data_IF_934709032501
#
_entry.id   IF_934709032501
#
_cell.length_a   1.000
_cell.length_b   1.000
_cell.length_c   1.000
_cell.angle_alpha   90.00
_cell.angle_beta   90.00
_cell.angle_gamma   90.00
#
_symmetry.space_group_name_H-M   'P 1'
#
loop_
_entity.id
_entity.type
_entity.pdbx_description
1 polymer ?
#
# COMPACT_ATOMS: atom_id res chain seq x y z
N UNK A 1 44.16 69.77 5.41
CA UNK A 1 43.72 68.92 6.91
C UNK A 1 43.22 67.63 6.55
N UNK A 2 43.31 66.95 7.09
CA UNK A 2 41.90 65.68 7.33
C UNK A 2 41.52 64.70 6.47
N UNK A 3 42.56 63.34 6.05
CA UNK A 3 42.10 62.22 6.41
C UNK A 3 41.27 61.53 5.40
N UNK A 4 41.43 60.54 4.88
CA UNK A 4 40.55 58.93 4.02
C UNK A 4 39.87 58.43 4.86
N UNK A 5 38.59 57.65 4.48
CA UNK A 5 38.23 56.44 4.85
C UNK A 5 37.45 55.55 4.12
N UNK A 6 37.66 54.91 2.92
CA UNK A 6 37.35 53.76 2.66
C UNK A 6 36.47 53.33 3.01
N UNK A 7 35.42 53.03 2.68
CA UNK A 7 34.26 51.90 3.24
C UNK A 7 34.22 50.84 1.99
N UNK A 8 34.66 49.73 2.89
CA UNK A 8 34.77 48.24 1.98
C UNK A 8 33.15 47.74 1.99
N UNK A 9 32.31 47.51 1.29
CA UNK A 9 31.34 46.29 1.38
C UNK A 9 31.43 45.05 1.65
N UNK A 10 31.37 44.53 2.13
CA UNK A 10 32.04 42.97 2.28
C UNK A 10 30.39 42.47 1.76
N UNK A 11 30.42 41.80 0.69
CA UNK A 11 29.09 40.51 -0.36
C UNK A 11 29.43 39.26 1.01
N UNK A 12 28.13 39.63 1.57
CA UNK A 12 27.47 37.85 2.50
C UNK A 12 26.92 37.49 1.41
N UNK A 13 26.89 36.49 0.88
CA UNK A 13 26.38 35.57 -0.11
C UNK A 13 25.89 34.28 0.93
N UNK A 14 24.63 33.89 1.24
CA UNK A 14 23.98 33.25 2.28
C UNK A 14 23.63 32.02 1.42
N UNK A 15 24.58 31.16 1.61
CA UNK A 15 24.36 29.45 0.56
C UNK A 15 23.54 29.28 1.48
N UNK A 16 22.24 28.60 1.19
CA UNK A 16 20.88 27.85 1.96
C UNK A 16 21.65 26.70 2.11
N UNK A 17 22.35 26.33 2.14
CA UNK A 17 22.74 24.20 2.44
C UNK A 17 21.34 23.95 2.92
N UNK A 18 20.27 23.47 2.45
CA UNK A 18 19.07 22.54 2.64
C UNK A 18 19.71 21.28 3.14
N UNK A 19 20.38 21.04 3.69
CA UNK A 19 20.22 19.60 4.89
C UNK A 19 19.34 18.98 4.62
N UNK A 20 19.34 17.92 3.86
CA UNK A 20 18.60 16.87 3.51
C UNK A 20 18.48 15.97 4.88
N UNK A 21 17.82 16.31 6.18
CA UNK A 21 17.97 15.83 7.63
C UNK A 21 17.54 14.66 6.86
N UNK A 22 17.89 13.24 7.23
CA UNK A 22 17.22 11.86 7.18
C UNK A 22 15.96 11.86 8.65
N UNK A 23 14.85 11.97 8.11
CA UNK A 23 13.80 11.66 8.88
C UNK A 23 14.08 10.38 9.94
N UNK A 24 14.82 10.83 11.05
CA UNK A 24 14.51 9.68 11.92
C UNK A 24 13.04 9.54 12.83
N UNK A 25 12.24 7.89 12.76
CA UNK A 25 11.69 7.83 13.32
C UNK A 25 12.50 7.65 15.06
N UNK A 26 11.07 8.20 15.52
CA UNK A 26 11.65 8.28 17.18
C UNK A 26 11.90 7.32 17.94
N UNK A 27 12.08 6.07 17.35
CA UNK A 27 11.93 4.51 18.17
C UNK A 27 13.22 3.93 17.48
N UNK A 28 14.67 4.70 16.67
CA UNK A 28 15.69 3.80 16.63
C UNK A 28 15.61 2.71 15.63
N UNK A 29 14.41 2.26 15.13
CA UNK A 29 13.83 1.09 14.11
C UNK A 29 14.03 1.52 12.81
N UNK A 30 14.92 0.84 11.94
CA UNK A 30 15.67 1.38 10.75
C UNK A 30 14.29 0.66 9.90
N UNK A 31 14.20 1.59 8.40
CA UNK A 31 13.31 1.02 7.23
C UNK A 31 14.08 -0.19 6.96
N UNK A 32 13.55 -0.62 6.42
CA UNK A 32 14.20 -2.28 5.80
C UNK A 32 13.78 -2.31 4.24
N UNK A 33 15.19 -2.03 3.90
CA UNK A 33 14.89 -2.33 2.05
C UNK A 33 14.77 -3.78 2.13
N UNK A 34 13.58 -3.59 0.97
CA UNK A 34 12.97 -5.47 0.56
C UNK A 34 13.01 -5.33 -0.90
N UNK A 35 14.03 -6.47 -1.77
CA UNK A 35 13.96 -6.49 -3.15
C UNK A 35 12.71 -6.98 -3.66
N UNK A 36 12.37 -6.74 -4.56
CA UNK A 36 10.80 -7.50 -5.22
C UNK A 36 11.52 -8.38 -6.19
N UNK A 37 11.87 -9.95 -6.33
CA UNK A 37 12.66 -10.69 -6.59
C UNK A 37 12.28 -10.36 -8.44
N UNK A 38 13.28 -10.76 -9.18
CA UNK A 38 13.05 -11.16 -10.63
C UNK A 38 12.77 -9.31 -11.33
N UNK A 39 12.63 -8.27 -10.42
CA UNK A 39 12.28 -6.79 -11.19
C UNK A 39 13.18 -5.99 -11.91
N UNK A 40 14.32 -6.06 -10.82
CA UNK A 40 14.65 -4.93 -10.50
C UNK A 40 14.56 -3.67 -9.42
N UNK A 41 13.45 -3.80 -8.98
CA UNK A 41 12.94 -2.86 -8.23
C UNK A 41 12.92 -3.83 -6.27
N UNK A 42 12.94 -2.14 -5.66
CA UNK A 42 12.89 -2.23 -3.99
C UNK A 42 11.97 -2.01 -3.48
N UNK A 43 11.38 -2.07 -2.11
CA UNK A 43 10.43 -0.93 -1.17
C UNK A 43 11.20 -1.18 -0.36
N UNK A 44 11.01 0.31 0.45
CA UNK A 44 11.44 0.67 1.81
C UNK A 44 10.15 0.02 2.90
N UNK A 45 10.37 -0.73 3.82
CA UNK A 45 8.90 -1.10 4.91
C UNK A 45 9.36 -0.37 5.92
N UNK A 46 8.24 0.35 6.72
CA UNK A 46 8.58 0.55 8.28
C UNK A 46 8.82 -0.18 8.95
N UNK A 47 9.45 0.00 10.24
CA UNK A 47 9.97 -0.55 11.48
C UNK A 47 8.25 -1.71 11.42
N UNK A 48 8.74 -3.02 11.98
CA UNK A 48 7.61 -4.17 12.34
C UNK A 48 6.76 -4.50 11.66
N UNK A 49 6.82 -3.99 9.84
CA UNK A 49 5.97 -4.73 8.45
C UNK A 49 6.86 -6.10 8.51
N UNK A 50 6.18 -6.78 9.18
CA UNK A 50 6.59 -8.24 8.28
C UNK A 50 6.53 -8.42 6.78
N UNK A 51 7.28 -9.27 5.84
CA UNK A 51 7.04 -10.02 4.83
C UNK A 51 6.50 -10.62 4.95
N UNK A 52 5.82 -11.05 4.29
CA UNK A 52 5.50 -13.47 4.43
C UNK A 52 6.35 -14.03 3.95
N UNK A 53 6.69 -15.02 4.30
CA UNK A 53 6.30 -15.60 5.49
C UNK A 53 7.44 -15.10 6.65
N UNK A 54 7.94 -14.17 6.98
CA UNK A 54 8.47 -13.63 8.31
C UNK A 54 7.26 -12.87 8.65
N UNK A 55 7.75 -12.97 10.16
CA UNK A 55 6.70 -13.00 11.60
C UNK A 55 6.96 -11.45 11.70
N UNK A 56 5.67 -10.92 12.20
CA UNK A 56 5.36 -9.14 12.55
C UNK A 56 6.31 -9.44 14.07
N UNK A 57 6.32 -8.37 14.26
CA UNK A 57 6.96 -8.25 15.87
C UNK A 57 5.82 -8.47 16.72
N UNK A 58 4.38 -8.38 16.35
CA UNK A 58 3.25 -8.83 17.40
C UNK A 58 2.48 -9.11 16.79
N UNK A 59 1.04 -9.75 17.39
CA UNK A 59 -0.17 -10.91 17.03
C UNK A 59 -0.70 -9.60 16.12
N UNK A 60 -0.80 -8.49 16.76
CA UNK A 60 -2.00 -7.70 15.78
C UNK A 60 -1.50 -6.64 14.08
N UNK A 61 0.22 -6.75 14.39
CA UNK A 61 0.15 -5.93 13.08
C UNK A 61 0.19 -6.75 12.14
N UNK A 62 0.12 -5.44 11.12
CA UNK A 62 0.09 -5.81 9.71
C UNK A 62 0.65 -6.61 8.61
N UNK A 63 0.74 -7.49 7.96
CA UNK A 63 2.00 -7.93 7.49
C UNK A 63 2.02 -7.53 5.61
N UNK A 64 2.87 -7.84 4.98
CA UNK A 64 2.75 -7.57 3.10
C UNK A 64 3.33 -8.86 2.73
N UNK A 65 2.47 -9.71 1.79
CA UNK A 65 2.83 -10.70 0.73
C UNK A 65 3.40 -9.77 -0.53
N UNK A 66 4.01 -10.36 -0.86
CA UNK A 66 5.18 -9.41 -2.41
C UNK A 66 4.78 -11.36 -3.51
N UNK A 67 4.16 -11.06 -4.16
CA UNK A 67 3.71 -12.80 -5.08
C UNK A 67 4.53 -11.67 -6.55
N UNK A 68 5.51 -12.50 -7.07
CA UNK A 68 5.78 -11.87 -8.21
C UNK A 68 5.52 -13.49 -9.63
N UNK A 69 4.77 -13.00 -10.88
CA UNK A 69 4.26 -13.93 -11.15
C UNK A 69 4.49 -13.48 -13.27
N UNK A 70 5.53 -14.21 -13.57
CA UNK A 70 5.65 -14.24 -15.28
C UNK A 70 4.31 -14.21 -16.13
N UNK A 71 4.22 -13.35 -16.57
CA UNK A 71 2.98 -13.09 -17.68
C UNK A 71 2.77 -14.16 -18.40
N UNK A 72 3.71 -15.02 -18.83
CA UNK A 72 4.18 -16.43 -19.34
C UNK A 72 3.14 -17.46 -19.13
N UNK A 73 3.15 -17.36 -17.81
CA UNK A 73 2.87 -18.37 -17.12
C UNK A 73 1.22 -18.52 -16.38
N UNK A 74 0.58 -17.68 -16.67
CA UNK A 74 -0.65 -17.57 -16.37
C UNK A 74 -1.56 -17.85 -17.46
N UNK A 75 -2.45 -18.93 -16.81
CA UNK A 75 -3.38 -20.10 -17.59
C UNK A 75 -4.15 -19.54 -18.68
N UNK A 76 -4.73 -20.07 -20.00
CA UNK A 76 -5.89 -19.46 -20.59
C UNK A 76 -6.90 -19.39 -20.01
N UNK A 77 -7.44 -20.67 -19.46
CA UNK A 77 -8.74 -21.17 -18.44
C UNK A 77 -8.11 -21.03 -17.31
N UNK A 78 -9.05 -20.38 -16.43
CA UNK A 78 -8.81 -20.47 -14.65
C UNK A 78 -9.24 -19.28 -14.19
N UNK A 79 -9.18 -18.94 -12.79
CA UNK A 79 -9.59 -18.18 -12.20
C UNK A 79 -9.13 -16.85 -12.47
N UNK A 80 -8.45 -16.51 -12.95
CA UNK A 80 -7.54 -15.28 -13.57
C UNK A 80 -6.83 -15.93 -14.76
N UNK A 81 -6.85 -15.47 -16.21
CA UNK A 81 -6.79 -15.86 -17.47
C UNK A 81 -5.77 -14.91 -17.79
N UNK A 82 -4.84 -15.65 -17.96
CA UNK A 82 -3.50 -14.24 -19.24
C UNK A 82 -4.03 -13.69 -19.88
N UNK A 83 -5.45 -13.32 -20.47
CA UNK A 83 -5.96 -12.52 -21.41
C UNK A 83 -6.70 -11.54 -20.22
N UNK A 84 -7.04 -11.81 -19.14
CA UNK A 84 -7.80 -10.48 -18.04
C UNK A 84 -6.29 -9.93 -17.74
N UNK A 85 -5.02 -10.59 -17.33
CA UNK A 85 -3.74 -10.07 -16.56
C UNK A 85 -3.28 -9.31 -18.11
N UNK A 86 -3.15 -9.41 -19.56
CA UNK A 86 -3.18 -8.09 -20.27
C UNK A 86 -3.78 -6.95 -20.75
N UNK A 87 -5.36 -7.66 -20.62
CA UNK A 87 -5.83 -6.45 -20.39
C UNK A 87 -5.99 -5.13 -19.32
N UNK A 88 -5.54 -6.02 -18.14
CA UNK A 88 -5.40 -5.01 -16.96
C UNK A 88 -4.24 -4.84 -17.08
N UNK A 89 -2.86 -4.83 -17.70
CA UNK A 89 -1.86 -4.04 -18.09
C UNK A 89 -2.19 -3.00 -19.12
N UNK A 90 -3.20 -3.09 -19.75
CA UNK A 90 -3.20 -2.21 -20.82
C UNK A 90 -4.09 -1.16 -20.58
N UNK A 91 -5.32 -1.52 -19.57
CA UNK A 91 -6.21 -0.57 -19.06
C UNK A 91 -5.24 0.14 -18.45
N UNK A 92 -4.31 -0.38 -17.51
CA UNK A 92 -3.36 0.46 -16.08
C UNK A 92 -1.95 1.31 -17.28
N UNK A 93 -1.98 0.69 -18.27
CA UNK A 93 -1.19 1.84 -18.95
C UNK A 93 -2.29 3.12 -19.76
N UNK A 94 -3.08 3.26 -19.92
CA UNK A 94 -4.47 4.07 -20.31
C UNK A 94 -4.97 4.51 -18.73
N UNK A 95 -4.62 4.51 -17.47
CA UNK A 95 -4.65 5.30 -16.30
C UNK A 95 -5.99 4.52 -16.02
N UNK A 96 -6.74 3.24 -15.97
CA UNK A 96 -7.67 2.60 -15.79
C UNK A 96 -7.43 1.77 -14.80
N UNK A 97 -8.51 1.71 -13.70
CA UNK A 97 -8.33 1.02 -12.66
C UNK A 97 -8.98 -0.53 -12.92
N UNK A 98 -7.92 -1.10 -13.70
CA UNK A 98 -8.70 -2.90 -13.53
C UNK A 98 -8.06 -3.70 -12.54
N UNK A 99 -9.42 -4.42 -12.46
CA UNK A 99 -8.54 -5.96 -11.18
C UNK A 99 -9.18 -7.05 -12.42
N UNK A 100 -7.90 -7.78 -11.97
CA UNK A 100 -7.90 -9.26 -12.79
C UNK A 100 -7.41 -10.54 -11.60
N UNK A 101 -8.34 -10.32 -10.40
CA UNK A 101 -7.94 -11.11 -8.88
C UNK A 101 -9.07 -11.68 -8.67
N UNK A 102 -9.94 -12.87 -9.48
CA UNK A 102 -10.91 -13.67 -9.42
C UNK A 102 -11.90 -13.71 -8.39
N UNK A 103 -12.38 -11.98 -8.57
CA UNK A 103 -13.01 -11.56 -7.51
C UNK A 103 -12.93 -11.05 -5.83
N UNK A 104 -11.41 -10.82 -5.90
CA UNK A 104 -11.23 -10.40 -4.56
C UNK A 104 -11.06 -8.78 -4.21
N UNK A 105 -11.24 -8.41 -5.44
CA UNK A 105 -11.28 -6.33 -5.27
C UNK A 105 -12.77 -6.33 -4.97
N UNK A 106 -12.90 -5.03 -4.29
CA UNK A 106 -14.52 -4.47 -3.86
C UNK A 106 -14.81 -3.78 -4.89
N UNK A 107 -15.58 -4.10 -5.88
CA UNK A 107 -16.20 -3.27 -6.94
C UNK A 107 -16.30 -2.14 -6.82
N UNK A 108 -15.51 -0.90 -7.48
CA UNK A 108 -15.87 0.30 -7.90
C UNK A 108 -14.96 1.50 -6.61
N UNK A 109 -14.30 0.37 -5.84
CA UNK A 109 -13.00 0.49 -4.67
C UNK A 109 -11.62 0.81 -5.16
N UNK A 110 -11.31 0.25 -6.23
CA UNK A 110 -10.19 0.51 -7.27
C UNK A 110 -9.50 1.70 -7.84
N UNK A 111 -8.21 2.62 -7.45
CA UNK A 111 -7.90 3.85 -8.09
C UNK A 111 -7.05 3.15 -8.81
N UNK A 112 -6.37 4.17 -9.21
CA UNK A 112 -5.04 4.36 -10.37
C UNK A 112 -3.99 4.76 -8.79
N UNK A 113 -2.95 4.55 -9.29
CA UNK A 113 -1.57 5.13 -8.10
C UNK A 113 -0.43 5.03 -9.33
N UNK A 114 -0.02 6.28 -9.18
CA UNK A 114 1.51 6.40 -9.32
C UNK A 114 2.78 5.77 -9.19
N UNK A 115 3.55 5.47 -9.22
CA UNK A 115 5.01 4.81 -9.02
C UNK A 115 5.92 5.50 -9.27
N UNK A 116 6.71 6.13 -8.03
CA UNK A 116 7.67 6.42 -8.52
C UNK A 116 8.72 6.29 -9.30
N UNK A 117 8.89 4.76 -9.04
CA UNK A 117 9.89 3.86 -10.09
C UNK A 117 9.42 3.83 -11.93
N UNK A 118 8.33 4.86 -11.89
CA UNK A 118 7.31 4.62 -12.82
C UNK A 118 6.48 3.95 -13.47
N UNK A 119 5.11 4.57 -13.99
CA UNK A 119 3.94 3.45 -14.44
C UNK A 119 3.20 3.76 -13.06
N UNK A 120 2.42 2.79 -13.26
CA UNK A 120 1.27 2.97 -11.94
C UNK A 120 0.96 1.66 -11.73
N UNK A 121 0.21 1.79 -10.64
CA UNK A 121 -0.75 0.40 -9.73
C UNK A 121 -2.17 0.39 -9.59
N UNK A 122 -2.51 -0.68 -10.05
CA UNK A 122 -3.74 -0.61 -9.28
C UNK A 122 -4.35 -0.70 -8.16
N UNK A 123 -4.48 0.15 -6.88
CA UNK A 123 -4.60 -0.05 -5.49
C UNK A 123 -6.02 -0.33 -5.15
N UNK A 124 -6.94 -1.43 -4.55
CA UNK A 124 -7.93 -1.76 -4.40
C UNK A 124 -7.90 -1.92 -2.97
N UNK A 125 -8.98 -2.26 -2.20
CA UNK A 125 -9.07 -3.13 -0.80
C UNK A 125 -9.80 -4.46 -1.30
N UNK A 126 -9.74 -5.30 -0.42
CA UNK A 126 -10.38 -6.87 -0.18
C UNK A 126 -11.21 -6.44 1.38
N UNK A 127 -12.05 -6.45 1.49
CA UNK A 127 -12.79 -6.76 2.76
C UNK A 127 -13.54 -7.38 3.28
N UNK A 128 -14.10 -8.82 2.36
CA UNK A 128 -14.08 -9.77 2.71
C UNK A 128 -13.77 -10.47 1.09
N UNK A 129 -13.36 -12.20 0.87
CA UNK A 129 -13.00 -12.76 -0.02
C UNK A 129 -14.70 -13.44 -1.21
N UNK A 130 -15.01 -14.18 0.28
CA UNK A 130 -15.98 -14.80 -0.57
C UNK A 130 -17.49 -14.68 0.65
N UNK A 131 -16.85 -14.97 1.25
CA UNK A 131 -17.93 -15.03 2.36
C UNK A 131 -18.79 -13.82 3.83
N UNK A 132 -20.25 -13.39 3.77
CA UNK A 132 -20.27 -12.79 4.60
C UNK A 132 -19.46 -12.91 6.29
N UNK A 133 -19.01 -14.19 6.55
CA UNK A 133 -18.80 -14.49 7.83
C UNK A 133 -17.20 -13.95 8.10
N UNK A 134 -16.26 -13.88 6.76
CA UNK A 134 -14.99 -13.67 6.70
C UNK A 134 -14.65 -12.26 7.12
N UNK A 135 -14.68 -11.23 7.84
CA UNK A 135 -13.83 -10.29 7.67
C UNK A 135 -11.96 -10.20 7.47
N UNK A 136 -12.42 -9.90 6.28
CA UNK A 136 -10.63 -9.21 6.09
C UNK A 136 -10.21 -7.36 5.53
N UNK A 137 -9.63 -7.07 6.20
CA UNK A 137 -8.79 -5.83 5.76
C UNK A 137 -7.58 -6.00 5.48
N UNK A 138 -7.88 -5.77 3.84
CA UNK A 138 -6.06 -5.77 2.99
C UNK A 138 -6.39 -5.32 1.51
N UNK A 139 -5.20 -4.54 1.69
CA UNK A 139 -4.80 -3.52 0.55
C UNK A 139 -4.19 -4.83 -0.83
N UNK A 140 -5.11 -4.27 -1.77
CA UNK A 140 -3.78 -5.35 -2.98
C UNK A 140 -3.57 -3.82 -3.84
N UNK A 141 -2.16 -4.03 -4.10
CA UNK A 141 -1.60 -3.56 -5.59
C UNK A 141 -0.96 -4.29 -6.20
N UNK A 142 -1.19 -3.62 -7.61
CA UNK A 142 -1.00 -4.83 -8.27
C UNK A 142 -0.55 -3.96 -9.64
N UNK A 143 0.89 -4.20 -9.97
CA UNK A 143 1.66 -2.84 -11.57
C UNK A 143 2.65 -4.36 -11.99
N UNK A 144 2.97 -3.63 -13.08
CA UNK A 144 3.68 -4.34 -14.34
C UNK A 144 5.16 -3.85 -13.82
N UNK A 145 5.89 -4.99 -13.92
CA UNK A 145 7.64 -4.60 -14.30
C UNK A 145 8.20 -5.41 -15.53
N UNK A 146 8.28 -5.18 -16.55
CA UNK A 146 8.58 -5.85 -17.60
C UNK A 146 7.29 -6.58 -18.41
N UNK A 147 7.64 -8.11 -18.06
CA UNK A 147 6.87 -9.27 -18.33
C UNK A 147 6.69 -10.16 -17.35
N UNK A 148 6.65 -9.19 -15.82
CA UNK A 148 6.48 -9.56 -14.87
C UNK A 148 5.14 -8.78 -13.94
N UNK A 149 4.20 -9.34 -13.36
CA UNK A 149 2.78 -9.02 -12.83
C UNK A 149 3.40 -9.13 -11.17
N UNK A 150 3.09 -7.74 -10.50
CA UNK A 150 3.23 -7.71 -8.99
C UNK A 150 2.34 -7.36 -8.30
N UNK A 151 2.25 -8.02 -7.13
CA UNK A 151 0.88 -8.18 -6.52
C UNK A 151 1.24 -7.96 -4.78
N UNK A 152 1.00 -6.86 -4.63
CA UNK A 152 1.28 -6.39 -3.16
C UNK A 152 0.36 -6.66 -2.45
N UNK A 153 0.07 -7.50 -1.51
CA UNK A 153 -1.17 -7.50 -0.15
C UNK A 153 -0.96 -7.00 1.16
N UNK A 154 -1.43 -6.25 1.50
CA UNK A 154 -0.79 -5.82 2.73
C UNK A 154 -2.59 -5.71 3.82
N UNK A 155 -1.92 -6.64 5.13
CA UNK A 155 -2.93 -7.04 5.36
C UNK A 155 -3.32 -6.66 6.57
N UNK A 156 -3.77 -6.32 7.53
CA UNK A 156 -4.21 -5.87 8.55
C UNK A 156 -5.12 -6.56 9.80
N UNK A 157 -4.67 -7.29 10.68
CA UNK A 157 -5.53 -7.93 12.02
C UNK A 157 -6.91 -7.20 12.41
N UNK A 158 -7.98 -7.70 12.20
CA UNK A 158 -9.47 -7.05 12.52
C UNK A 158 -9.43 -6.16 13.39
N UNK A 159 -9.03 -7.13 14.52
CA UNK A 159 -9.28 -6.91 16.26
C UNK A 159 -8.92 -5.30 16.58
N UNK A 160 -7.85 -4.80 16.22
CA UNK A 160 -7.45 -3.67 16.19
C UNK A 160 -8.54 -2.15 15.81
N UNK A 161 -8.98 -2.40 14.64
CA UNK A 161 -9.96 -1.61 13.82
C UNK A 161 -11.63 -2.39 14.41
N UNK A 162 -11.91 -3.04 14.34
CA UNK A 162 -13.03 -3.52 14.80
C UNK A 162 -13.54 -2.97 16.54
N UNK A 163 -11.91 -2.83 17.44
CA UNK A 163 -12.59 -2.29 18.33
C UNK A 163 -12.60 -0.52 18.67
N UNK A 164 -11.80 0.09 17.38
CA UNK A 164 -11.30 1.66 17.08
C UNK A 164 -12.61 2.21 16.59
N UNK A 165 -12.94 1.01 15.69
CA UNK A 165 -14.66 1.64 14.86
C UNK A 165 -15.41 0.70 14.89
N UNK A 166 -16.04 0.52 16.26
CA UNK A 166 -17.16 -0.42 16.12
C UNK A 166 -18.66 -0.20 15.36
N UNK A 167 -18.89 0.90 14.67
CA UNK A 167 -19.93 1.62 14.10
C UNK A 167 -20.09 0.59 12.85
N UNK A 168 -18.81 0.32 12.38
CA UNK A 168 -18.63 -0.40 10.90
C UNK A 168 -18.91 -2.36 11.27
N UNK A 169 -18.94 -2.42 12.83
CA UNK A 169 -18.57 -3.99 12.63
C UNK A 169 -19.90 -4.43 13.67
N UNK A 170 -20.27 -5.40 13.58
CA UNK A 170 -21.40 -6.39 14.02
C UNK A 170 -21.30 -7.99 14.30
N UNK A 171 -22.31 -8.49 14.71
CA UNK A 171 -21.90 -9.88 15.02
C UNK A 171 -23.90 -10.09 14.02
N UNK A 172 -24.03 -11.35 13.35
CA UNK A 172 -24.86 -12.11 12.71
C UNK A 172 -24.84 -13.36 13.67
N UNK A 173 -25.21 -13.73 14.78
CA UNK A 173 -25.28 -15.01 15.59
C UNK A 173 -25.69 -16.12 15.09
N UNK A 174 -27.08 -15.83 14.06
CA UNK A 174 -27.54 -16.86 13.25
C UNK A 174 -27.00 -17.43 12.30
N UNK A 175 -26.43 -16.47 11.71
CA UNK A 175 -25.50 -17.06 10.34
C UNK A 175 -24.20 -17.41 10.30
N UNK A 176 -23.26 -16.70 11.58
CA UNK A 176 -21.96 -16.62 11.53
C UNK A 176 -21.25 -16.44 12.67
N UNK A 177 -22.64 -17.36 13.47
CA UNK A 177 -22.06 -17.57 15.03
C UNK A 177 -21.20 -16.37 16.52
N UNK A 178 -20.16 -16.49 16.22
CA UNK A 178 -19.62 -15.35 17.07
C UNK A 178 -18.59 -14.71 16.42
N UNK A 179 -18.44 -14.73 14.85
CA UNK A 179 -17.58 -14.11 14.04
C UNK A 179 -18.31 -12.95 14.21
N UNK A 180 -17.15 -11.69 14.17
CA UNK A 180 -17.42 -10.04 13.92
C UNK A 180 -17.81 -10.03 12.27
N UNK A 181 -18.77 -9.70 11.83
CA UNK A 181 -18.89 -9.24 10.58
C UNK A 181 -19.12 -7.51 10.02
N UNK A 182 -18.76 -7.35 9.07
CA UNK A 182 -19.79 -6.11 8.31
C UNK A 182 -21.13 -6.08 8.99
N UNK A 183 -21.41 -4.35 9.22
CA UNK A 183 -22.43 -4.30 9.65
C UNK A 183 -23.31 -3.91 8.65
N UNK A 184 -24.64 -4.55 8.38
CA UNK A 184 -25.68 -4.61 7.01
C UNK A 184 -24.29 -4.56 5.45
N UNK A 185 -23.62 -5.90 5.63
CA UNK A 185 -23.11 -6.53 4.40
C UNK A 185 -23.57 -5.94 3.21
N UNK A 186 -22.67 -4.94 2.17
CA UNK A 186 -23.09 -4.57 1.14
C UNK A 186 -22.27 -3.37 0.83
N UNK A 187 -22.43 -3.57 -0.91
CA UNK A 187 -21.35 -2.17 -0.97
C UNK A 187 -21.36 -1.17 -0.53
N UNK A 188 -22.24 -0.75 0.06
CA UNK A 188 -22.28 1.08 0.16
C UNK A 188 -21.38 1.20 1.97
N UNK A 189 -21.42 -0.04 2.98
CA UNK A 189 -20.54 -0.15 3.91
C UNK A 189 -19.21 0.02 4.01
N UNK A 190 -18.92 -0.83 2.75
CA UNK A 190 -17.54 -0.93 2.42
C UNK A 190 -16.95 0.15 1.84
N UNK A 191 -18.04 1.03 0.69
CA UNK A 191 -17.28 2.35 0.25
C UNK A 191 -17.51 3.46 1.33
N UNK A 192 -18.26 3.18 2.43
CA UNK A 192 -18.21 4.18 3.55
C UNK A 192 -16.52 4.20 4.25
N UNK A 193 -16.53 3.27 4.53
CA UNK A 193 -15.64 2.41 5.67
C UNK A 193 -13.73 3.12 4.58
N UNK A 194 -13.76 2.55 3.59
CA UNK A 194 -12.72 2.71 2.65
C UNK A 194 -12.45 4.44 2.60
N UNK A 195 -13.71 5.46 2.15
CA UNK A 195 -13.36 6.83 1.89
C UNK A 195 -13.19 7.05 3.48
N UNK A 196 -13.66 6.95 4.64
CA UNK A 196 -13.12 7.19 5.74
C UNK A 196 -11.66 7.15 6.02
N UNK A 197 -11.41 6.20 5.80
CA UNK A 197 -9.76 5.19 6.06
C UNK A 197 -9.34 6.14 4.66
N UNK A 198 -9.53 6.76 3.70
CA UNK A 198 -8.60 7.62 3.04
C UNK A 198 -8.23 9.15 3.21
N UNK A 199 -9.70 9.60 3.69
CA UNK A 199 -9.59 10.61 4.47
C UNK A 199 -8.91 11.16 5.97
N UNK A 200 -8.60 9.60 6.93
CA UNK A 200 -7.70 9.94 7.93
C UNK A 200 -8.82 9.81 9.38
N UNK A 201 -10.27 9.48 8.66
CA UNK A 201 -11.07 9.79 9.76
C UNK A 201 -11.44 8.40 10.42
N UNK A 202 -11.20 6.99 10.51
CA UNK A 202 -11.29 6.42 11.38
C UNK A 202 -10.20 6.04 12.70
N UNK A 203 -9.92 4.95 13.46
CA UNK A 203 -8.74 4.93 14.40
C UNK A 203 -7.72 4.64 13.74
N UNK A 204 -6.68 4.96 14.92
CA UNK A 204 -5.16 4.73 14.43
C UNK A 204 -5.01 3.68 13.58
N UNK A 205 -5.26 2.69 13.91
CA UNK A 205 -4.87 1.21 13.43
C UNK A 205 -5.31 1.16 11.71
N UNK A 206 -6.44 1.48 11.72
CA UNK A 206 -6.87 1.69 9.84
C UNK A 206 -6.05 2.97 9.53
N UNK A 207 -5.79 3.73 10.12
CA UNK A 207 -5.45 5.09 9.32
C UNK A 207 -3.98 4.77 8.92
N UNK A 208 -3.43 4.12 10.30
CA UNK A 208 -1.69 3.53 9.93
C UNK A 208 -1.79 2.35 8.79
N UNK A 209 -2.47 1.26 8.81
CA UNK A 209 -2.72 0.77 7.70
C UNK A 209 -2.70 1.54 6.09
N UNK A 210 -3.75 1.76 6.10
CA UNK A 210 -4.43 2.80 4.73
C UNK A 210 -2.74 3.30 4.42
N UNK A 211 -2.25 4.61 4.96
CA UNK A 211 -1.29 4.97 5.05
C UNK A 211 0.17 4.57 5.17
N UNK A 212 0.24 3.46 5.50
CA UNK A 212 1.41 2.85 5.68
C UNK A 212 1.64 1.75 4.45
N UNK A 213 -0.05 1.57 3.84
CA UNK A 213 0.55 0.98 2.53
C UNK A 213 1.26 1.78 1.33
N UNK A 214 0.77 3.29 1.84
CA UNK A 214 0.42 4.23 0.89
C UNK A 214 1.94 4.60 0.77
N UNK A 215 2.53 4.58 1.85
CA UNK A 215 4.01 4.77 2.17
C UNK A 215 4.95 3.92 1.42
N UNK A 216 4.44 2.17 1.66
CA UNK A 216 5.41 1.61 0.92
C UNK A 216 5.29 2.35 -0.34
N UNK A 217 4.56 1.68 -0.81
CA UNK A 217 4.03 1.79 -2.52
C UNK A 217 4.97 3.08 -3.19
N UNK A 218 4.67 4.62 -2.44
CA UNK A 218 5.27 5.49 -2.50
C UNK A 218 7.26 5.26 -2.49
N UNK A 219 7.29 4.20 -1.81
CA UNK A 219 9.01 4.06 -1.75
C UNK A 219 9.44 3.27 -2.71
N UNK A 220 8.69 2.92 -3.89
CA UNK A 220 8.75 1.59 -4.97
C UNK A 220 10.12 2.61 -5.42
N UNK A 221 11.26 2.36 -5.70
CA UNK A 221 12.42 2.49 -6.42
C UNK A 221 13.07 1.18 -7.32
N UNK A 222 14.21 1.67 -8.15
CA UNK A 222 14.84 1.23 -8.96
C UNK A 222 16.45 0.73 -8.10
N UNK A 223 16.93 -0.90 -7.78
CA UNK A 223 17.57 -1.19 -7.32
C UNK A 223 18.57 -0.92 -8.12
N UNK A 224 19.45 0.34 -7.26
CA UNK A 224 21.05 0.17 -7.60
C UNK A 224 21.46 -0.35 -8.44
N UNK A 225 22.31 -1.00 -9.27
CA UNK A 225 23.43 -2.10 -9.49
C UNK A 225 24.61 -2.14 -8.33
N UNK A 226 24.27 -3.20 -7.97
CA UNK A 226 26.19 -2.77 -7.08
C UNK A 226 27.42 -2.86 -7.61
N UNK A 227 28.13 -1.82 -7.63
CA UNK A 227 29.35 -0.98 -8.22
C UNK A 227 30.02 -1.89 -8.02
#
# INVERSE_FOLDING_TARGET
>A
MVRRTSCWLVVAAVCCLVATIPVQSANGQQTREVPIPGTGLSLHLPPGLAVAPQKPAHAGDATLSITVESLRNFPRDGVVTKAEVQAQRTALAKGQATVADGGGGEAGLAEVVALPAGGSAVLYPVYSEFEICDLRLELVAVFFAGERRVTLRYSLPPAAVVKEDPGYFGHDKANCGSAVIWRQPGPEVLKRFHEAVKAGHLGPAANAWYTGFRAVLASLQQTTPAR
#
